data_IF_676051338804
#
_entry.id   IF_676051338804
#
_cell.length_a   1.000
_cell.length_b   1.000
_cell.length_c   1.000
_cell.angle_alpha   90.00
_cell.angle_beta   90.00
_cell.angle_gamma   90.00
#
_symmetry.space_group_name_H-M   'P 1'
#
loop_
_entity.id
_entity.type
_entity.pdbx_description
1 polymer ?
#
# COMPACT_ATOMS: atom_id res chain seq x y z
N UNK A 1 -10.64 -13.95 1.68
CA UNK A 1 -10.90 -12.26 1.05
C UNK A 1 -9.30 -11.90 0.26
N UNK A 2 -8.89 -11.17 1.57
CA UNK A 2 -7.76 -10.68 1.30
C UNK A 2 -6.74 -10.99 0.15
N UNK A 3 -5.90 -12.13 0.56
CA UNK A 3 -5.60 -13.37 0.07
C UNK A 3 -6.31 -13.83 -1.61
N UNK A 4 -7.29 -13.55 -1.92
CA UNK A 4 -7.62 -13.93 -3.23
C UNK A 4 -8.05 -12.77 -4.12
N UNK A 5 -7.95 -11.73 -3.34
CA UNK A 5 -8.03 -9.89 -4.12
C UNK A 5 -6.40 -10.27 -4.28
N UNK A 6 -5.19 -10.71 -4.51
CA UNK A 6 -3.71 -10.87 -4.44
C UNK A 6 -3.21 -9.92 -3.28
N UNK A 7 -3.86 -9.43 -2.19
CA UNK A 7 -3.19 -8.52 -0.89
C UNK A 7 -2.17 -9.38 -0.26
N UNK A 8 -0.89 -8.87 -0.32
CA UNK A 8 0.09 -9.70 0.25
C UNK A 8 0.40 -9.65 2.06
N UNK A 9 -0.44 -8.13 2.27
CA UNK A 9 -0.30 -8.27 4.12
C UNK A 9 -1.93 -7.49 4.39
N UNK A 10 -1.94 -7.73 5.64
CA UNK A 10 -3.47 -7.13 6.23
C UNK A 10 -2.83 -6.18 7.50
N UNK A 11 -3.34 -4.88 7.21
CA UNK A 11 -3.21 -3.93 8.88
C UNK A 11 -4.45 -3.92 9.83
N UNK A 12 -4.10 -4.51 11.06
CA UNK A 12 -6.02 -4.96 12.09
C UNK A 12 -5.73 -3.26 12.80
N UNK A 13 -6.57 -2.49 12.85
CA UNK A 13 -7.04 -1.64 13.40
C UNK A 13 -7.24 -2.15 15.40
N UNK A 14 -5.84 -2.44 15.82
CA UNK A 14 -6.26 -2.78 16.70
C UNK A 14 -6.29 -2.07 18.42
N UNK A 15 -6.23 -0.87 18.71
CA UNK A 15 -7.01 -0.22 18.89
C UNK A 15 -6.98 1.37 18.21
N UNK A 16 -7.98 1.78 18.32
CA UNK A 16 -8.31 3.13 17.58
C UNK A 16 -8.15 4.04 18.89
N UNK A 17 -8.62 5.53 18.44
CA UNK A 17 -8.72 6.74 19.63
C UNK A 17 -9.22 6.68 20.33
N UNK A 18 -10.51 5.96 20.64
CA UNK A 18 -11.26 5.76 21.79
C UNK A 18 -10.89 5.00 22.89
N UNK A 19 -9.76 4.27 22.71
CA UNK A 19 -8.91 3.45 23.18
C UNK A 19 -9.67 1.98 23.85
N UNK A 20 -10.64 1.38 22.81
CA UNK A 20 -10.99 0.14 22.96
C UNK A 20 -9.72 -1.08 22.22
N UNK A 21 -9.42 -1.37 23.26
CA UNK A 21 -8.54 -2.58 22.38
C UNK A 21 -8.60 -3.93 22.46
N UNK A 22 -8.85 -4.35 20.89
CA UNK A 22 -9.22 -5.59 20.40
C UNK A 22 -8.37 -7.05 20.85
N UNK A 23 -7.73 -6.70 21.95
CA UNK A 23 -7.17 -8.23 22.26
C UNK A 23 -7.19 -8.38 24.01
N UNK A 24 -6.79 -9.56 24.63
CA UNK A 24 -6.95 -9.79 25.86
C UNK A 24 -5.95 -8.74 26.64
N UNK A 25 -5.87 -7.25 26.45
CA UNK A 25 -4.83 -6.34 27.50
C UNK A 25 -4.87 -6.33 28.85
N UNK A 26 -3.62 -6.71 29.50
CA UNK A 26 -3.70 -6.96 30.73
C UNK A 26 -3.15 -5.50 31.19
N UNK A 27 -2.79 -4.55 30.07
CA UNK A 27 -2.25 -2.80 30.54
C UNK A 27 -4.14 -2.45 30.67
N UNK A 28 -4.91 -2.46 29.36
CA UNK A 28 -6.20 -2.02 29.03
C UNK A 28 -7.34 -2.93 29.90
N UNK A 29 -7.78 -2.59 30.71
CA UNK A 29 -9.17 -2.87 31.42
C UNK A 29 -10.32 -2.95 29.84
N UNK A 30 -10.48 -1.60 29.19
CA UNK A 30 -11.23 -1.26 28.24
C UNK A 30 -10.94 -2.14 27.30
N UNK A 31 -11.09 -3.57 26.87
CA UNK A 31 -10.39 -4.77 25.78
C UNK A 31 -12.02 -5.36 25.38
N UNK A 32 -11.60 -6.50 24.43
CA UNK A 32 -12.64 -7.05 23.59
C UNK A 32 -12.95 -8.28 24.52
N UNK A 33 -12.10 -8.63 25.51
CA UNK A 33 -12.31 -9.61 26.73
C UNK A 33 -13.33 -8.95 27.70
N UNK A 34 -13.09 -8.31 28.02
CA UNK A 34 -13.92 -7.76 29.21
C UNK A 34 -15.75 -7.57 28.51
N UNK A 35 -15.26 -6.46 27.81
CA UNK A 35 -16.86 -5.83 26.87
C UNK A 35 -17.29 -6.43 25.63
N UNK A 36 -18.10 -6.60 25.35
CA UNK A 36 -18.92 -7.08 23.41
C UNK A 36 -18.78 -8.55 23.72
N UNK A 37 -18.06 -9.09 22.55
CA UNK A 37 -17.70 -9.89 21.90
C UNK A 37 -17.13 -11.22 22.54
N UNK A 38 -16.28 -10.73 24.03
CA UNK A 38 -15.32 -11.67 25.19
C UNK A 38 -14.36 -12.71 24.34
N UNK A 39 -14.11 -11.72 23.09
CA UNK A 39 -13.01 -12.57 22.25
C UNK A 39 -11.37 -12.04 22.00
N UNK A 40 -10.68 -12.54 21.93
CA UNK A 40 -9.52 -11.69 21.57
C UNK A 40 -9.00 -11.95 19.91
N UNK A 41 -9.73 -10.48 19.40
CA UNK A 41 -10.03 -10.73 17.80
C UNK A 41 -8.22 -10.51 17.14
N UNK A 42 -6.93 -10.00 18.06
CA UNK A 42 -6.20 -9.78 17.58
C UNK A 42 -5.69 -11.03 16.94
N UNK A 43 -5.46 -11.98 18.00
CA UNK A 43 -5.20 -13.18 18.02
C UNK A 43 -6.03 -13.76 16.93
N UNK A 44 -7.47 -13.84 16.85
CA UNK A 44 -7.77 -14.67 15.58
C UNK A 44 -7.39 -13.94 14.22
N UNK A 45 -7.11 -12.97 13.99
CA UNK A 45 -6.83 -11.94 12.73
C UNK A 45 -5.40 -12.60 12.79
N UNK A 46 -4.77 -12.70 13.36
CA UNK A 46 -2.74 -12.93 13.38
C UNK A 46 -2.94 -14.36 12.93
N UNK A 47 -3.82 -15.26 13.19
CA UNK A 47 -4.05 -17.01 13.17
C UNK A 47 -4.80 -16.90 11.75
N UNK A 48 -5.10 -16.22 11.64
CA UNK A 48 -5.78 -16.44 9.96
C UNK A 48 -5.43 -15.72 9.40
N UNK A 49 -4.24 -14.88 8.90
CA UNK A 49 -3.28 -14.45 8.61
C UNK A 49 -2.30 -15.43 8.89
N UNK A 50 -1.42 -16.03 9.39
CA UNK A 50 -0.63 -16.95 9.15
C UNK A 50 -1.22 -17.75 8.23
N UNK A 51 -2.54 -18.50 8.77
CA UNK A 51 -2.85 -19.78 7.62
C UNK A 51 -2.87 -18.90 6.32
N UNK A 52 -3.44 -18.32 5.71
CA UNK A 52 -3.65 -17.51 4.59
C UNK A 52 -1.92 -17.05 3.77
N UNK A 53 -0.99 -17.28 4.85
CA UNK A 53 0.62 -16.68 4.34
C UNK A 53 0.26 -15.23 4.12
N UNK A 54 -0.66 -14.03 4.97
CA UNK A 54 -0.43 -12.87 4.67
C UNK A 54 0.75 -12.20 5.63
N UNK A 55 1.39 -11.12 5.34
CA UNK A 55 2.23 -10.50 6.11
C UNK A 55 1.01 -9.55 7.28
N UNK A 56 1.21 -9.36 8.53
CA UNK A 56 1.03 -8.99 9.92
C UNK A 56 1.44 -7.65 10.23
N UNK A 57 -0.06 -7.04 10.06
CA UNK A 57 0.33 -5.73 10.67
C UNK A 57 -0.57 -5.08 11.67
N UNK A 58 -0.29 -4.30 12.69
CA UNK A 58 -1.24 -3.77 13.83
C UNK A 58 -1.39 -2.43 13.82
N UNK A 59 -2.24 -1.41 13.65
CA UNK A 59 -2.68 -0.22 13.57
C UNK A 59 -2.72 0.00 15.06
N UNK A 60 -1.79 1.19 15.46
CA UNK A 60 -2.02 1.24 16.95
C UNK A 60 -1.68 2.88 17.23
N UNK A 61 -3.26 3.51 17.74
CA UNK A 61 -3.28 5.06 17.72
C UNK A 61 -2.74 5.37 18.79
N UNK A 62 -1.69 6.87 18.58
CA UNK A 62 -1.05 7.38 19.84
C UNK A 62 -2.12 8.47 20.70
N UNK A 63 -3.32 8.97 19.91
CA UNK A 63 -4.46 9.32 20.85
C UNK A 63 -5.10 8.11 21.69
N UNK A 64 -5.26 8.60 22.69
CA UNK A 64 -6.53 7.80 23.54
C UNK A 64 -7.05 8.75 24.56
N UNK A 65 -8.40 8.83 23.97
CA UNK A 65 -9.53 9.82 24.11
C UNK A 65 -10.13 9.41 25.42
N UNK A 66 -9.93 8.31 26.13
CA UNK A 66 -10.42 7.90 27.47
C UNK A 66 -9.51 8.09 28.80
N UNK A 67 -8.27 7.82 28.08
CA UNK A 67 -7.03 7.74 29.18
C UNK A 67 -7.16 9.28 29.91
N UNK A 68 -7.16 9.24 31.14
CA UNK A 68 -7.41 10.58 31.84
C UNK A 68 -5.77 11.17 31.42
N UNK A 69 -4.82 10.53 31.33
CA UNK A 69 -3.86 11.59 30.90
C UNK A 69 -3.51 12.04 29.10
N UNK A 70 -4.46 11.22 28.71
CA UNK A 70 -4.31 11.78 27.01
C UNK A 70 -4.58 13.04 26.03
N UNK A 71 -4.91 13.50 26.85
CA UNK A 71 -4.94 15.19 26.79
C UNK A 71 -3.95 15.69 27.36
N UNK A 72 -3.97 15.69 28.53
CA UNK A 72 -2.87 16.25 29.71
C UNK A 72 -1.40 16.20 29.25
N UNK A 73 -1.17 15.35 28.32
CA UNK A 73 0.68 14.82 28.51
C UNK A 73 0.58 15.77 27.79
N UNK A 74 0.36 16.54 26.72
CA UNK A 74 0.90 17.82 25.98
C UNK A 74 1.90 18.53 27.09
N UNK A 75 1.01 18.92 28.44
CA UNK A 75 1.41 20.12 29.07
C UNK A 75 1.95 19.95 30.54
N UNK A 76 1.56 18.51 30.66
CA UNK A 76 1.76 17.84 32.13
C UNK A 76 2.85 16.77 31.54
N UNK A 77 4.56 17.03 32.45
CA UNK A 77 5.56 16.33 32.28
C UNK A 77 5.45 14.61 32.94
N UNK A 78 4.34 14.84 34.01
CA UNK A 78 3.78 13.66 34.88
C UNK A 78 2.73 12.48 34.11
N UNK A 79 1.89 13.41 33.13
CA UNK A 79 0.70 13.21 32.45
C UNK A 79 1.31 12.31 31.45
N UNK A 80 2.38 13.14 30.81
CA UNK A 80 3.53 12.96 29.31
C UNK A 80 3.56 11.31 30.14
N UNK A 81 4.75 11.34 31.18
CA UNK A 81 5.17 10.19 31.14
C UNK A 81 4.55 8.58 31.35
N UNK A 82 3.60 8.88 32.35
CA UNK A 82 2.43 7.78 32.76
C UNK A 82 1.89 7.63 31.07
N UNK A 83 1.38 8.19 30.34
CA UNK A 83 0.76 8.36 28.81
C UNK A 83 1.71 7.00 27.65
N UNK A 84 2.76 7.80 27.95
CA UNK A 84 4.19 6.70 26.86
C UNK A 84 4.14 5.84 27.45
N UNK A 85 4.47 5.41 28.70
CA UNK A 85 4.54 3.93 29.10
C UNK A 85 2.95 3.05 29.18
N UNK A 86 2.04 3.65 29.11
CA UNK A 86 1.00 3.21 29.58
C UNK A 86 0.75 2.76 27.57
N UNK A 87 1.10 3.17 26.82
CA UNK A 87 1.31 3.38 25.56
C UNK A 87 2.48 1.92 24.53
N UNK A 88 3.60 2.57 25.49
CA UNK A 88 4.55 1.62 25.42
C UNK A 88 4.33 0.07 25.76
N UNK A 89 3.49 -0.06 27.06
CA UNK A 89 3.45 -1.15 27.15
C UNK A 89 2.16 -1.90 26.60
N UNK A 90 1.28 -1.26 26.10
CA UNK A 90 0.51 -2.27 25.31
C UNK A 90 0.72 -2.39 23.61
N UNK A 91 1.60 -1.75 23.26
CA UNK A 91 2.49 -1.95 21.95
C UNK A 91 3.87 -3.36 22.47
N UNK A 92 4.16 -3.24 23.71
CA UNK A 92 4.63 -4.08 24.05
C UNK A 92 3.77 -5.92 24.22
N UNK A 93 2.64 -5.53 24.88
CA UNK A 93 1.98 -6.55 24.53
C UNK A 93 1.06 -6.65 22.96
N UNK A 94 1.65 -6.41 22.13
CA UNK A 94 0.92 -6.21 20.90
C UNK A 94 2.22 -7.05 20.10
N UNK A 95 3.37 -6.75 20.43
CA UNK A 95 4.86 -7.14 19.62
C UNK A 95 5.52 -8.44 20.58
N UNK A 96 4.73 -8.84 21.69
CA UNK A 96 5.54 -10.28 22.44
C UNK A 96 4.06 -10.84 22.33
N UNK A 97 3.13 -10.82 22.32
CA UNK A 97 2.20 -12.32 22.36
C UNK A 97 1.59 -13.01 21.29
N UNK A 98 2.05 -12.36 20.38
CA UNK A 98 1.67 -13.03 19.16
C UNK A 98 2.51 -13.03 17.91
N UNK A 99 3.45 -13.29 18.38
CA UNK A 99 4.81 -14.02 17.44
C UNK A 99 5.29 -13.01 16.30
N UNK A 100 5.71 -13.36 15.17
CA UNK A 100 6.48 -12.36 14.45
C UNK A 100 4.81 -11.23 13.87
N UNK A 101 5.24 -10.51 13.45
CA UNK A 101 4.55 -9.05 13.28
C UNK A 101 5.67 -8.40 12.31
N UNK A 102 5.57 -7.89 11.11
CA UNK A 102 5.86 -7.08 10.05
C UNK A 102 5.66 -5.41 9.99
N UNK A 103 4.78 -4.82 10.32
CA UNK A 103 4.34 -3.84 10.13
C UNK A 103 3.42 -3.45 11.84
N UNK A 104 4.19 -1.92 12.04
CA UNK A 104 3.26 -1.32 13.67
C UNK A 104 3.39 0.09 12.99
N UNK A 105 1.64 0.29 12.62
CA UNK A 105 1.82 1.35 11.91
C UNK A 105 0.41 2.19 13.16
N UNK A 106 1.35 3.60 13.39
CA UNK A 106 0.86 4.51 14.17
C UNK A 106 -0.06 5.26 13.34
N UNK A 107 -0.59 6.05 14.48
CA UNK A 107 -1.93 7.13 13.92
C UNK A 107 -2.05 8.31 14.60
N UNK A 108 -2.65 9.24 14.53
CA UNK A 108 -2.93 10.44 15.30
C UNK A 108 -1.85 11.33 16.58
N UNK A 109 -0.87 11.52 15.89
CA UNK A 109 0.31 12.11 16.80
C UNK A 109 0.18 13.24 17.73
N UNK A 110 -1.50 13.45 17.68
CA UNK A 110 -1.76 14.72 18.60
C UNK A 110 -2.14 14.11 20.14
N UNK A 111 -1.95 15.06 21.14
CA UNK A 111 -1.87 16.34 21.41
C UNK A 111 -0.06 16.90 21.00
N UNK A 112 1.04 16.07 21.14
CA UNK A 112 1.69 16.17 20.47
C UNK A 112 2.41 16.39 19.31
N UNK A 113 3.32 17.67 19.30
CA UNK A 113 3.58 17.94 18.16
C UNK A 113 4.95 17.65 17.59
N UNK A 114 6.14 16.88 18.82
CA UNK A 114 7.09 16.32 17.62
C UNK A 114 7.50 15.20 18.58
N UNK A 115 8.54 14.31 17.89
CA UNK A 115 8.87 13.24 17.82
C UNK A 115 9.65 12.82 19.35
N UNK A 116 10.36 14.05 19.80
CA UNK A 116 10.54 14.24 21.67
C UNK A 116 9.32 13.92 22.22
N UNK A 117 7.94 14.47 22.10
CA UNK A 117 7.34 14.82 23.13
C UNK A 117 6.69 13.51 22.76
N UNK A 118 6.82 12.74 21.71
CA UNK A 118 6.17 11.31 21.69
C UNK A 118 7.10 10.09 22.16
N UNK A 119 8.41 10.62 22.37
CA UNK A 119 9.75 9.78 22.88
C UNK A 119 10.13 8.43 21.79
N UNK A 120 9.21 9.30 20.61
CA UNK A 120 9.16 8.14 19.57
C UNK A 120 10.74 7.91 19.23
N UNK A 121 12.00 8.07 19.15
CA UNK A 121 13.54 7.43 18.95
C UNK A 121 13.58 6.57 19.53
N UNK A 122 13.14 6.67 21.17
CA UNK A 122 13.87 5.61 22.46
C UNK A 122 12.88 4.65 22.28
N UNK A 123 11.42 5.21 21.96
CA UNK A 123 10.05 3.73 22.20
C UNK A 123 10.33 2.97 21.25
N UNK A 124 10.64 3.89 19.77
CA UNK A 124 10.77 2.66 18.62
C UNK A 124 11.69 1.68 18.69
N UNK A 125 12.99 2.29 19.18
CA UNK A 125 14.23 1.27 19.33
C UNK A 125 13.90 0.04 20.48
N UNK A 126 13.46 0.17 21.52
CA UNK A 126 12.98 -0.33 22.15
C UNK A 126 12.05 -1.58 21.80
N UNK A 127 11.00 -1.18 20.77
CA UNK A 127 9.52 -1.68 19.90
C UNK A 127 10.81 -2.83 19.31
N UNK A 128 11.51 -2.13 18.16
CA UNK A 128 12.56 -2.91 17.26
C UNK A 128 13.35 -3.96 18.17
N UNK A 129 13.65 -3.50 19.00
CA UNK A 129 14.01 -4.76 20.16
C UNK A 129 13.21 -6.10 20.19
N UNK A 130 12.54 -6.08 20.48
CA UNK A 130 11.24 -6.86 20.51
C UNK A 130 11.08 -7.72 19.18
N UNK A 131 11.20 -6.82 18.00
CA UNK A 131 10.91 -7.67 16.37
C UNK A 131 11.99 -6.89 15.90
N UNK A 132 13.05 -7.59 15.59
CA UNK A 132 13.81 -6.81 14.55
C UNK A 132 13.66 -6.37 13.22
N UNK A 133 13.00 -7.20 12.65
CA UNK A 133 12.71 -6.79 11.37
C UNK A 133 11.20 -5.64 10.75
N UNK A 134 10.50 -5.75 12.19
CA UNK A 134 9.14 -4.60 12.32
C UNK A 134 9.77 -3.23 11.05
N UNK A 135 8.77 -2.80 10.81
CA UNK A 135 8.66 -1.48 9.88
C UNK A 135 7.54 -0.63 10.75
N UNK A 136 7.83 0.32 10.48
CA UNK A 136 7.23 1.35 11.31
C UNK A 136 7.08 2.90 10.24
N UNK A 137 5.43 2.79 9.97
CA UNK A 137 5.16 4.40 9.46
C UNK A 137 5.65 5.46 10.22
N UNK A 138 5.92 6.88 9.59
CA UNK A 138 5.80 7.97 9.67
C UNK A 138 5.19 8.57 10.71
N UNK A 139 4.34 8.03 11.15
CA UNK A 139 2.67 8.73 12.06
C UNK A 139 3.43 8.98 13.64
N UNK A 140 4.38 8.46 14.24
CA UNK A 140 5.10 8.82 15.06
C UNK A 140 5.74 10.42 14.91
N UNK A 141 5.65 11.02 14.48
CA UNK A 141 6.50 12.69 14.32
C UNK A 141 7.70 12.41 13.39
N UNK A 142 8.14 10.89 14.13
CA UNK A 142 10.06 10.61 13.44
C UNK A 142 9.34 9.80 12.15
N UNK A 143 10.35 10.05 11.04
CA UNK A 143 10.56 9.65 10.24
C UNK A 143 11.20 8.28 9.89
N UNK A 144 10.24 7.30 10.08
CA UNK A 144 10.70 6.03 10.20
C UNK A 144 10.87 5.50 8.43
N UNK A 145 10.31 4.11 8.72
CA UNK A 145 10.68 3.55 7.18
C UNK A 145 9.91 3.92 6.39
N UNK A 146 8.85 4.54 6.44
CA UNK A 146 7.77 4.27 4.92
C UNK A 146 6.59 5.54 5.65
N UNK A 147 6.74 6.65 4.24
CA UNK A 147 5.22 7.72 4.88
C UNK A 147 4.27 6.97 4.84
N UNK A 148 3.08 8.15 5.13
CA UNK A 148 1.61 7.42 4.65
C UNK A 148 0.64 8.41 4.13
N UNK A 149 1.03 8.49 2.83
CA UNK A 149 -0.08 9.79 2.38
C UNK A 149 -1.44 9.05 2.58
N UNK A 150 -2.64 9.87 2.70
CA UNK A 150 -4.04 9.54 3.22
C UNK A 150 -4.63 10.53 2.65
N UNK A 151 -5.71 9.70 2.12
CA UNK A 151 -7.46 10.33 1.10
C UNK A 151 -6.53 10.41 -0.14
N UNK A 152 -5.86 10.26 -0.49
CA UNK A 152 -4.56 10.93 -1.75
C UNK A 152 -3.48 9.89 -1.79
N UNK A 153 -3.46 9.44 -3.29
CA UNK A 153 -2.35 9.25 -3.71
C UNK A 153 -1.35 10.44 -3.66
N UNK A 154 -0.15 10.23 -2.60
CA UNK A 154 1.07 11.68 -2.98
C UNK A 154 2.34 10.63 -3.13
N UNK A 155 2.98 11.07 -4.11
CA UNK A 155 4.29 10.70 -4.45
C UNK A 155 5.57 10.66 -3.77
N UNK A 156 5.98 10.05 -2.65
CA UNK A 156 7.45 10.47 -2.11
C UNK A 156 8.74 10.20 -2.83
N UNK A 157 9.47 11.18 -1.98
CA UNK A 157 11.26 10.95 -2.34
C UNK A 157 11.24 9.30 -1.43
N UNK A 158 10.77 8.74 -0.84
CA UNK A 158 11.31 8.08 -0.18
C UNK A 158 10.14 6.58 -0.37
N UNK A 159 10.00 5.43 0.46
CA UNK A 159 9.37 4.18 0.51
C UNK A 159 8.16 4.84 1.03
N UNK A 160 6.88 4.17 0.73
CA UNK A 160 5.80 5.34 1.13
C UNK A 160 4.11 4.26 0.92
N UNK A 161 3.19 4.39 1.42
CA UNK A 161 2.24 3.73 1.33
C UNK A 161 0.89 4.41 1.60
N UNK A 162 0.07 4.83 0.47
CA UNK A 162 -1.14 5.42 0.61
C UNK A 162 -2.05 4.40 1.00
N UNK A 163 -2.92 4.77 2.27
CA UNK A 163 -4.09 4.64 2.85
C UNK A 163 -5.03 5.26 2.23
N UNK A 164 -5.98 4.44 1.97
CA UNK A 164 -7.79 4.81 1.28
C UNK A 164 -8.30 4.34 1.71
N UNK A 165 -9.79 4.79 2.23
CA UNK A 165 -10.77 4.01 2.27
C UNK A 165 -11.43 3.35 1.09
N UNK A 166 -12.60 2.50 1.03
CA UNK A 166 -12.81 1.76 -0.28
C UNK A 166 -13.80 2.55 -0.69
N UNK A 167 -14.13 3.90 -0.28
CA UNK A 167 -15.59 4.95 -0.87
C UNK A 167 -15.25 6.40 -0.57
N UNK A 168 -13.89 6.49 -0.23
CA UNK A 168 -13.34 8.22 -0.11
C UNK A 168 -14.95 8.80 1.11
N UNK A 169 -15.29 7.86 1.74
CA UNK A 169 -16.32 8.72 2.55
C UNK A 169 -15.53 8.42 4.25
N UNK A 170 -15.11 7.23 4.48
CA UNK A 170 -15.55 6.26 6.01
C UNK A 170 -14.81 4.81 6.11
N UNK A 171 -13.66 4.87 7.33
CA UNK A 171 -12.67 3.99 7.55
C UNK A 171 -13.53 2.67 7.85
N UNK A 172 -14.57 2.66 9.05
CA UNK A 172 -15.01 2.33 9.28
C UNK A 172 -15.96 1.98 8.44
N UNK A 173 -16.96 0.55 8.89
CA UNK A 173 -18.26 0.22 8.09
C UNK A 173 -19.59 1.03 7.90
N UNK A 174 -19.94 1.37 7.10
CA UNK A 174 -20.86 1.74 6.34
C UNK A 174 -21.92 0.65 5.80
N UNK A 175 -23.16 1.33 5.61
CA UNK A 175 -24.68 0.88 5.35
C UNK A 175 -24.66 0.83 4.04
N UNK A 176 -24.94 -0.27 3.12
CA UNK A 176 -24.61 -0.65 1.89
C UNK A 176 -25.17 0.35 0.96
N UNK A 177 -26.29 0.88 1.55
CA UNK A 177 -27.67 1.66 0.50
C UNK A 177 -26.53 3.10 0.77
N UNK A 178 -25.68 3.58 2.00
CA UNK A 178 -24.85 4.46 2.05
C UNK A 178 -23.92 4.31 1.50
N UNK A 179 -23.41 3.69 0.95
CA UNK A 179 -21.66 3.38 0.81
C UNK A 179 -21.73 2.68 -1.02
N UNK A 180 -22.90 2.22 -1.59
CA UNK A 180 -23.34 1.60 -2.86
C UNK A 180 -22.76 2.78 -3.86
N UNK A 181 -23.39 4.20 -3.84
CA UNK A 181 -22.99 5.45 -4.64
C UNK A 181 -21.22 5.65 -4.40
N UNK A 182 -21.03 5.23 -3.98
CA UNK A 182 -19.34 6.03 -3.70
C UNK A 182 -18.33 4.73 -3.96
N UNK A 183 -19.05 3.11 -3.62
CA UNK A 183 -18.25 1.97 -3.54
C UNK A 183 -17.15 2.27 -5.09
N UNK A 184 -15.64 1.78 -4.67
CA UNK A 184 -14.56 1.94 -6.26
C UNK A 184 -15.34 0.22 -6.70
N UNK A 185 -14.87 0.77 -8.27
CA UNK A 185 -15.29 -0.34 -9.15
C UNK A 185 -13.36 -0.96 -9.15
N UNK A 186 -13.64 -2.22 -9.61
CA UNK A 186 -12.44 -3.10 -10.29
C UNK A 186 -11.59 -1.74 -10.97
N UNK A 187 -11.76 -1.45 -11.50
CA UNK A 187 -11.42 -0.16 -13.08
C UNK A 187 -10.29 0.77 -12.17
N UNK A 188 -11.09 1.58 -10.81
CA UNK A 188 -10.57 2.70 -10.17
C UNK A 188 -9.61 2.25 -9.20
N UNK A 189 -9.83 0.89 -8.58
CA UNK A 189 -8.72 -0.02 -7.31
C UNK A 189 -7.65 -0.13 -7.95
N UNK A 190 -7.45 -0.70 -9.57
CA UNK A 190 -6.54 -1.31 -10.38
C UNK A 190 -5.86 0.26 -10.82
N UNK A 191 -5.88 1.33 -10.87
CA UNK A 191 -5.73 2.84 -11.66
C UNK A 191 -4.93 3.61 -10.16
N UNK A 192 -5.37 3.34 -8.92
CA UNK A 192 -4.86 3.67 -7.54
C UNK A 192 -3.28 2.45 -8.03
N UNK A 193 -3.74 1.40 -7.41
CA UNK A 193 -2.68 0.44 -7.85
C UNK A 193 -1.57 0.85 -8.99
N UNK A 194 -2.16 1.01 -9.85
CA UNK A 194 -0.70 1.08 -11.13
C UNK A 194 -0.32 2.50 -10.58
N UNK A 195 -1.09 3.62 -10.08
CA UNK A 195 -0.27 5.09 -9.49
C UNK A 195 0.54 4.62 -8.05
N UNK A 196 0.35 4.22 -7.19
CA UNK A 196 1.61 3.45 -6.35
C UNK A 196 2.36 2.73 -6.97
N UNK A 197 2.21 1.67 -7.94
CA UNK A 197 2.94 0.71 -8.25
C UNK A 197 4.13 1.27 -9.03
N UNK A 198 3.62 2.20 -10.22
CA UNK A 198 4.41 3.13 -11.15
C UNK A 198 5.65 3.99 -10.58
N UNK A 199 5.62 4.37 -9.35
CA UNK A 199 5.80 5.91 -8.56
C UNK A 199 6.30 4.81 -7.28
N UNK A 200 6.72 3.44 -6.99
CA UNK A 200 7.35 3.29 -6.08
C UNK A 200 6.80 3.10 -4.70
N UNK A 201 5.22 3.48 -4.48
CA UNK A 201 4.36 3.11 -2.99
C UNK A 201 3.43 1.94 -3.15
N UNK A 202 3.30 1.55 -2.05
CA UNK A 202 2.30 0.64 -2.09
C UNK A 202 0.72 0.81 -1.93
N UNK A 203 -0.70 -0.10 -1.54
CA UNK A 203 -1.62 0.60 -1.56
C UNK A 203 -2.17 0.01 -0.88
N UNK A 204 -2.29 0.78 0.65
CA UNK A 204 -3.04 -0.20 1.37
C UNK A 204 -4.54 0.58 1.28
N UNK A 205 -5.56 -0.79 1.14
CA UNK A 205 -7.06 -0.32 0.67
C UNK A 205 -7.82 -0.77 1.82
N UNK A 206 -8.26 0.23 2.58
CA UNK A 206 -9.28 -0.10 3.60
C UNK A 206 -10.45 -0.96 3.17
N UNK A 207 -11.08 -1.96 4.18
CA UNK A 207 -11.94 -2.15 4.03
C UNK A 207 -13.25 -2.37 5.29
N UNK A 208 -13.77 -1.56 5.45
CA UNK A 208 -14.63 -1.65 7.11
C UNK A 208 -15.73 -3.15 7.03
N UNK A 209 -15.34 -4.16 7.98
CA UNK A 209 -16.16 -5.39 7.97
C UNK A 209 -17.38 -4.77 8.62
N UNK A 210 -18.55 -5.74 8.53
CA UNK A 210 -19.55 -5.66 8.87
C UNK A 210 -19.51 -6.00 10.67
N UNK A 211 -20.50 -5.47 11.86
CA UNK A 211 -20.70 -6.07 13.05
C UNK A 211 -20.23 -7.67 12.77
N UNK A 212 -21.08 -8.19 12.47
CA UNK A 212 -20.65 -9.77 12.49
C UNK A 212 -18.98 -10.53 11.36
N UNK A 213 -17.98 -9.38 11.34
CA UNK A 213 -17.10 -9.66 10.82
C UNK A 213 -17.10 -9.73 9.30
N UNK A 214 -18.39 -10.17 8.77
CA UNK A 214 -18.05 -10.26 6.84
C UNK A 214 -17.92 -9.03 6.13
N UNK A 215 -17.37 -9.12 5.32
CA UNK A 215 -17.01 -8.42 4.38
C UNK A 215 -18.35 -7.79 3.47
N UNK A 216 -18.51 -6.31 3.57
CA UNK A 216 -19.94 -5.41 2.92
C UNK A 216 -19.75 -6.27 0.97
N UNK A 217 -20.54 -6.76 0.57
CA UNK A 217 -20.94 -7.08 -1.17
C UNK A 217 -20.28 -6.26 -2.18
N UNK A 218 -20.67 -5.00 -1.73
CA UNK A 218 -20.00 -4.13 -2.88
C UNK A 218 -18.89 -3.84 -2.81
N UNK A 219 -17.79 -4.37 -1.73
CA UNK A 219 -16.20 -4.75 -1.81
C UNK A 219 -16.16 -5.95 -1.95
N UNK A 220 -16.71 -6.99 -1.99
CA UNK A 220 -16.37 -8.20 -3.01
C UNK A 220 -16.27 -8.31 -3.96
N UNK A 221 -17.02 -8.17 -4.79
CA UNK A 221 -17.00 -7.97 -6.14
C UNK A 221 -16.09 -7.55 -6.76
N UNK A 222 -15.80 -5.91 -6.25
CA UNK A 222 -14.56 -5.53 -7.45
C UNK A 222 -13.29 -5.79 -6.48
N UNK A 223 -12.64 -6.28 -5.64
CA UNK A 223 -11.82 -6.89 -5.44
C UNK A 223 -11.58 -8.52 -5.74
N UNK A 224 -12.52 -9.36 -6.03
CA UNK A 224 -12.83 -10.58 -6.47
C UNK A 224 -12.15 -10.12 -7.94
N UNK A 225 -12.70 -9.23 -9.04
CA UNK A 225 -12.30 -8.68 -10.19
C UNK A 225 -10.78 -8.36 -10.55
N UNK A 226 -9.88 -7.57 -9.30
CA UNK A 226 -8.79 -7.09 -9.00
C UNK A 226 -8.40 -8.28 -8.61
N UNK A 227 -8.36 -9.16 -7.88
CA UNK A 227 -7.50 -10.83 -7.93
C UNK A 227 -7.31 -11.53 -9.04
N UNK A 228 -8.45 -11.60 -10.02
CA UNK A 228 -8.28 -12.17 -10.80
C UNK A 228 -7.41 -11.63 -12.22
N UNK A 229 -7.53 -10.05 -12.02
CA UNK A 229 -6.31 -9.07 -13.04
C UNK A 229 -5.18 -9.63 -12.47
N UNK A 230 -4.54 -9.53 -11.07
CA UNK A 230 -3.50 -9.67 -10.84
C UNK A 230 -3.09 -11.16 -10.74
N UNK A 231 -3.95 -12.48 -10.92
CA UNK A 231 -3.32 -13.57 -11.34
C UNK A 231 -2.50 -13.58 -12.75
N UNK A 232 -3.21 -12.81 -13.63
CA UNK A 232 -2.86 -13.11 -14.81
C UNK A 232 -1.25 -11.91 -14.74
N UNK A 233 -1.33 -10.79 -14.15
CA UNK A 233 -0.65 -9.71 -14.30
C UNK A 233 0.09 -9.40 -13.20
N UNK A 234 0.39 -9.92 -12.33
CA UNK A 234 0.86 -10.09 -10.95
C UNK A 234 2.56 -9.42 -11.08
N UNK A 235 2.87 -10.42 -11.60
CA UNK A 235 4.48 -10.01 -12.41
C UNK A 235 4.82 -8.58 -12.21
N UNK A 236 3.57 -7.65 -13.19
CA UNK A 236 4.23 -6.06 -13.33
C UNK A 236 3.97 -5.53 -11.94
N UNK A 237 3.18 -6.08 -11.06
CA UNK A 237 3.15 -5.07 -9.85
C UNK A 237 4.03 -5.73 -8.78
N UNK A 238 4.32 -7.17 -8.38
CA UNK A 238 4.78 -7.25 -7.47
C UNK A 238 6.64 -7.41 -7.12
N UNK A 239 6.83 -6.90 -6.03
CA UNK A 239 8.50 -6.96 -6.15
C UNK A 239 9.30 -6.04 -7.15
N UNK A 240 8.57 -5.14 -7.80
CA UNK A 240 9.30 -4.23 -8.81
C UNK A 240 10.09 -3.58 -8.67
N UNK A 241 11.20 -2.53 -8.99
CA UNK A 241 12.17 -1.77 -8.59
C UNK A 241 11.30 -0.54 -8.40
N UNK A 242 12.05 0.38 -7.41
CA UNK A 242 11.27 1.21 -6.91
C UNK A 242 12.03 2.58 -8.08
N UNK A 243 10.84 3.17 -8.34
CA UNK A 243 11.62 4.22 -9.63
C UNK A 243 12.28 5.14 -8.91
N UNK A 244 12.50 5.36 -8.09
CA UNK A 244 13.72 6.53 -7.71
C UNK A 244 14.83 5.96 -8.02
N UNK A 245 15.35 4.85 -8.02
CA UNK A 245 16.60 4.66 -8.94
C UNK A 245 16.14 5.57 -10.42
N UNK A 246 15.61 5.35 -11.17
CA UNK A 246 15.58 5.90 -12.28
C UNK A 246 14.94 7.65 -11.91
N UNK A 247 15.40 7.95 -10.94
CA UNK A 247 15.10 9.39 -11.08
C UNK A 247 16.06 10.73 -11.48
N UNK A 248 15.33 11.20 -12.07
CA UNK A 248 15.50 11.90 -13.97
C UNK A 248 15.36 11.13 -15.14
N UNK A 249 14.76 9.95 -15.12
CA UNK A 249 14.72 9.75 -16.48
C UNK A 249 13.14 9.63 -16.89
N UNK A 250 12.80 9.81 -18.43
CA UNK A 250 11.68 10.57 -19.07
C UNK A 250 10.21 9.34 -18.57
N UNK A 251 10.68 8.23 -18.28
CA UNK A 251 10.11 6.71 -17.58
C UNK A 251 9.22 7.17 -16.31
N UNK A 252 9.04 8.09 -15.54
CA UNK A 252 8.12 8.34 -14.18
C UNK A 252 7.01 7.75 -14.64
N UNK A 253 6.25 6.98 -14.31
CA UNK A 253 5.16 6.23 -14.50
C UNK A 253 4.13 7.15 -14.08
N UNK A 254 2.96 6.78 -14.84
CA UNK A 254 1.18 7.00 -14.51
C UNK A 254 1.33 8.49 -15.17
N UNK A 255 1.24 8.54 -16.88
CA UNK A 255 0.67 10.08 -16.95
C UNK A 255 -0.90 10.24 -16.97
N UNK A 256 -1.81 8.86 -16.35
CA UNK A 256 -3.11 8.97 -17.15
C UNK A 256 -3.21 8.10 -18.20
N UNK A 257 -2.41 7.76 -19.17
CA UNK A 257 -2.73 7.46 -20.38
C UNK A 257 -1.79 5.82 -20.03
N UNK A 258 -0.67 5.70 -19.91
CA UNK A 258 0.23 4.73 -19.43
C UNK A 258 1.02 4.43 -18.26
N UNK A 259 0.54 3.39 -17.33
CA UNK A 259 1.84 3.28 -16.65
C UNK A 259 3.15 2.56 -16.66
N UNK A 260 3.82 2.25 -15.69
CA UNK A 260 5.04 2.21 -16.28
C UNK A 260 5.86 1.53 -15.07
N UNK A 261 6.24 -0.17 -14.75
CA UNK A 261 6.66 -0.72 -13.86
C UNK A 261 7.98 -1.53 -14.07
N UNK A 262 8.80 -1.82 -13.85
CA UNK A 262 10.61 -2.29 -13.74
C UNK A 262 10.59 -3.34 -13.09
N UNK A 263 11.11 -4.54 -13.65
CA UNK A 263 11.77 -5.79 -13.50
C UNK A 263 12.76 -5.09 -12.44
N UNK A 264 12.97 -6.02 -11.32
CA UNK A 264 14.43 -5.69 -10.75
C UNK A 264 15.87 -5.48 -11.05
N UNK A 265 15.92 -6.20 -12.15
CA UNK A 265 17.16 -6.89 -12.80
C UNK A 265 17.24 -5.47 -13.82
N UNK A 266 16.26 -5.07 -13.91
CA UNK A 266 16.10 -3.66 -15.84
C UNK A 266 16.00 -4.27 -17.00
N UNK A 267 15.96 -5.91 -16.75
CA UNK A 267 15.72 -6.62 -18.02
C UNK A 267 14.46 -6.74 -18.65
N UNK A 268 13.56 -6.41 -17.95
CA UNK A 268 12.26 -5.94 -18.20
C UNK A 268 11.56 -4.57 -18.00
N UNK A 269 10.42 -4.26 -18.68
CA UNK A 269 9.61 -3.34 -18.25
C UNK A 269 7.84 -3.49 -18.65
N UNK A 270 7.39 -3.21 -17.57
CA UNK A 270 6.02 -3.32 -18.07
C UNK A 270 4.86 -2.19 -18.17
N UNK A 271 4.47 -2.08 -19.42
CA UNK A 271 3.70 -1.07 -19.68
C UNK A 271 2.00 -1.23 -20.00
N UNK A 272 1.35 -0.64 -18.82
CA UNK A 272 -0.08 -0.63 -18.32
C UNK A 272 -0.55 0.06 -19.12
N UNK A 273 -1.60 -0.42 -20.07
CA UNK A 273 -1.91 0.14 -21.44
C UNK A 273 -3.37 0.75 -21.40
N UNK A 274 -3.90 1.97 -20.88
CA UNK A 274 -4.84 2.45 -20.21
C UNK A 274 -5.97 2.97 -21.60
N UNK A 275 -5.45 3.06 -22.61
CA UNK A 275 -5.93 3.88 -23.50
C UNK A 275 -5.44 3.16 -24.73
N UNK A 276 -6.28 2.08 -25.87
CA UNK A 276 -5.47 1.87 -26.92
C UNK A 276 -5.95 2.34 -27.58
N UNK A 277 -4.85 2.96 -28.45
CA UNK A 277 -4.91 3.46 -29.86
C UNK A 277 -5.96 2.90 -31.03
N UNK A 278 -6.16 3.87 -31.69
CA UNK A 278 -7.39 3.24 -32.97
C UNK A 278 -5.71 2.91 -33.58
N UNK A 279 -6.61 1.21 -34.49
CA UNK A 279 -5.52 0.90 -34.97
C UNK A 279 -4.43 0.04 -34.28
N UNK A 280 -4.63 0.35 -32.87
CA UNK A 280 -4.14 -0.32 -32.07
C UNK A 280 -2.18 -0.81 -32.55
N UNK A 281 -1.50 0.49 -32.96
CA UNK A 281 -0.51 1.08 -32.73
C UNK A 281 0.00 1.93 -31.65
N UNK A 282 1.06 1.78 -31.18
CA UNK A 282 1.41 2.45 -29.95
C UNK A 282 2.96 2.79 -30.34
N UNK A 283 3.72 4.12 -29.82
CA UNK A 283 5.20 4.14 -29.69
C UNK A 283 5.47 4.44 -27.96
N UNK A 284 6.42 3.79 -27.97
CA UNK A 284 7.06 4.02 -26.83
C UNK A 284 8.66 4.33 -26.96
N UNK A 285 8.84 5.93 -26.12
CA UNK A 285 9.96 6.45 -26.68
C UNK A 285 10.97 6.57 -25.18
N UNK A 286 12.43 6.63 -25.75
CA UNK A 286 13.66 7.33 -24.55
C UNK A 286 14.20 5.80 -24.36
N UNK A 287 13.95 4.39 -24.75
CA UNK A 287 14.65 3.15 -24.36
C UNK A 287 15.86 3.37 -25.65
N UNK A 288 16.75 2.78 -24.64
CA UNK A 288 18.16 3.34 -25.51
C UNK A 288 18.92 1.88 -25.22
N UNK A 289 18.00 0.54 -25.17
CA UNK A 289 18.50 -0.71 -25.59
C UNK A 289 17.64 -1.57 -26.34
N UNK A 290 18.13 -1.88 -27.21
CA UNK A 290 16.96 -2.95 -28.37
C UNK A 290 16.01 -4.31 -27.52
N UNK A 291 14.78 -4.17 -27.45
CA UNK A 291 14.02 -4.94 -27.13
C UNK A 291 14.05 -6.61 -28.18
N UNK A 292 14.30 -7.84 -26.91
CA UNK A 292 14.01 -9.01 -27.49
C UNK A 292 12.86 -9.50 -27.59
N UNK A 293 12.19 -9.07 -27.24
CA UNK A 293 10.38 -9.53 -27.02
C UNK A 293 9.63 -8.73 -26.21
N UNK A 294 8.11 -8.51 -26.84
CA UNK A 294 7.34 -8.00 -26.64
C UNK A 294 6.18 -9.13 -26.65
N UNK A 295 6.05 -9.19 -24.84
CA UNK A 295 4.10 -9.92 -25.18
C UNK A 295 3.21 -9.46 -23.94
N UNK A 296 1.99 -9.77 -24.16
CA UNK A 296 0.38 -9.41 -23.59
C UNK A 296 0.69 -10.49 -22.01
N UNK A 297 0.99 -9.94 -21.37
CA UNK A 297 1.42 -10.63 -19.92
C UNK A 297 0.20 -11.56 -19.67
N UNK A 298 -1.23 -10.56 -19.62
CA UNK A 298 -2.22 -11.48 -19.38
C UNK A 298 -2.76 -13.08 -20.30
N UNK A 299 -1.90 -13.40 -21.25
CA UNK A 299 -2.51 -14.15 -22.11
C UNK A 299 -0.99 -15.35 -22.17
N UNK A 300 0.29 -13.98 -22.80
CA UNK A 300 1.33 -14.70 -23.07
C UNK A 300 1.94 -14.48 -24.46
N UNK A 301 1.19 -13.94 -25.30
CA UNK A 301 0.71 -13.76 -26.59
C UNK A 301 1.86 -12.50 -27.52
N UNK A 302 2.95 -13.21 -28.28
CA UNK A 302 3.99 -12.34 -29.01
C UNK A 302 3.06 -11.00 -29.40
N UNK A 303 4.03 -9.95 -29.06
CA UNK A 303 3.09 -8.51 -29.92
C UNK A 303 4.03 -8.15 -30.82
N UNK A 304 3.43 -8.13 -32.36
CA UNK A 304 4.64 -7.55 -33.07
C UNK A 304 5.33 -5.71 -32.48
N UNK A 305 6.72 -5.90 -32.86
CA UNK A 305 7.37 -4.37 -32.51
C UNK A 305 8.48 -4.67 -33.67
N UNK A 306 8.56 -3.10 -33.33
CA UNK A 306 9.70 -2.38 -34.16
C UNK A 306 10.86 -1.70 -33.21
N UNK A 307 12.15 -1.71 -33.42
CA UNK A 307 12.57 -0.76 -32.89
C UNK A 307 13.30 0.38 -33.52
N UNK A 308 13.81 1.27 -33.38
CA UNK A 308 13.64 2.56 -34.61
C UNK A 308 15.06 3.01 -34.30
N UNK A 309 15.69 3.98 -35.09
CA UNK A 309 16.95 4.51 -34.68
C UNK A 309 17.00 5.84 -33.89
N UNK A 310 15.97 6.35 -33.49
CA UNK A 310 15.60 7.49 -32.72
C UNK A 310 15.08 6.84 -31.36
N UNK A 311 15.17 5.54 -30.91
CA UNK A 311 15.05 4.78 -29.85
C UNK A 311 13.83 4.97 -29.54
N UNK A 312 13.00 4.57 -30.19
CA UNK A 312 11.62 3.89 -30.18
C UNK A 312 10.95 2.44 -30.51
N UNK A 313 10.32 2.58 -29.47
CA UNK A 313 9.72 0.99 -29.82
C UNK A 313 8.42 1.30 -29.74
N UNK A 314 7.86 0.97 -31.54
CA UNK A 314 6.35 0.50 -32.41
C UNK A 314 6.35 -0.58 -32.10
N UNK A 315 4.89 -0.87 -30.67
CA UNK A 315 4.28 -1.68 -30.78
C UNK A 315 2.57 -1.92 -31.44
N UNK A 316 2.74 -3.27 -32.07
CA UNK A 316 1.51 -3.12 -32.95
C UNK A 316 0.31 -4.54 -32.49
N UNK A 317 -0.90 -4.16 -33.12
CA UNK A 317 -1.87 -5.05 -32.54
C UNK A 317 -2.24 -5.07 -31.22
N UNK A 318 -1.94 -3.79 -30.55
CA UNK A 318 -2.60 -3.75 -29.43
C UNK A 318 -3.98 -4.30 -29.31
N UNK A 319 -4.72 -4.68 -28.44
CA UNK A 319 -5.76 -4.83 -28.22
C UNK A 319 -6.04 -5.08 -26.63
N UNK A 320 -7.85 -4.89 -26.54
CA UNK A 320 -8.18 -4.93 -25.27
C UNK A 320 -9.62 -6.10 -25.42
N UNK A 321 -9.10 -7.48 -24.50
CA UNK A 321 -10.30 -8.30 -24.32
C UNK A 321 -11.09 -7.90 -23.83
N UNK A 322 -12.50 -8.27 -24.06
CA UNK A 322 -14.25 -7.98 -23.61
C UNK A 322 -13.62 -8.79 -21.84
N UNK A 323 -14.07 -7.31 -21.13
CA UNK A 323 -13.97 -7.67 -19.61
C UNK A 323 -12.40 -7.39 -19.08
N UNK A 324 -11.94 -6.93 -19.83
CA UNK A 324 -10.13 -6.76 -19.43
C UNK A 324 -10.23 -5.28 -18.95
N UNK A 325 -9.73 -5.22 -17.78
CA UNK A 325 -9.78 -3.77 -17.34
C UNK A 325 -8.44 -2.75 -17.74
N UNK A 326 -7.17 -3.53 -17.71
CA UNK A 326 -6.08 -2.80 -18.35
C UNK A 326 -5.04 -3.87 -18.90
N UNK A 327 -4.26 -4.19 -20.31
CA UNK A 327 -3.68 -5.11 -20.67
C UNK A 327 -2.54 -4.23 -20.33
N UNK A 328 -1.44 -5.40 -19.78
CA UNK A 328 -0.19 -5.18 -19.31
C UNK A 328 0.58 -5.71 -20.91
N UNK A 329 1.82 -5.18 -21.02
CA UNK A 329 2.84 -5.56 -22.05
C UNK A 329 3.94 -5.61 -21.49
N UNK A 330 5.00 -6.76 -21.65
CA UNK A 330 6.00 -7.29 -20.84
C UNK A 330 7.11 -6.33 -22.05
N UNK A 331 7.81 -5.96 -21.90
CA UNK A 331 8.82 -5.66 -22.97
C UNK A 331 10.33 -6.39 -22.29
N UNK A 332 10.79 -7.25 -22.42
CA UNK A 332 12.41 -7.89 -22.36
C UNK A 332 13.25 -7.54 -23.08
N UNK A 333 14.31 -7.60 -22.52
CA UNK A 333 15.48 -7.06 -23.05
C UNK A 333 16.74 -8.49 -22.93
N UNK A 334 17.51 -8.20 -23.79
CA UNK A 334 18.73 -9.31 -23.15
C UNK A 334 20.15 -8.76 -22.37
N UNK A 335 20.07 -7.48 -21.80
CA UNK A 335 21.28 -6.88 -21.06
C UNK A 335 19.66 -6.26 -20.31
N UNK A 336 20.30 -5.69 -19.37
CA UNK A 336 19.66 -4.77 -18.47
C UNK A 336 19.33 -3.31 -19.23
N UNK A 337 18.54 -2.31 -18.83
CA UNK A 337 17.99 -1.48 -19.73
C UNK A 337 18.45 -0.09 -19.70
N UNK A 338 19.00 0.36 -20.58
CA UNK A 338 19.65 1.66 -20.23
C UNK A 338 18.72 2.95 -20.40
N UNK A 339 18.95 2.91 -19.49
CA UNK A 339 18.31 4.94 -19.54
C UNK A 339 19.44 5.77 -19.49
N UNK A 340 18.62 7.22 -19.78
CA UNK A 340 19.75 8.63 -19.39
C UNK A 340 18.48 9.56 -18.36
N UNK A 341 19.50 9.96 -17.26
CA UNK A 341 18.92 10.51 -16.60
C UNK A 341 18.01 12.43 -17.42
N UNK A 342 16.83 12.93 -17.12
CA UNK A 342 16.34 13.23 -17.44
C UNK A 342 17.16 14.67 -17.40
N UNK A 343 17.84 15.32 -16.51
CA UNK A 343 18.89 16.60 -16.70
C UNK A 343 19.79 16.78 -17.67
N UNK A 344 20.30 15.70 -18.12
CA UNK A 344 21.16 15.53 -18.96
C UNK A 344 20.79 16.24 -20.35
N UNK A 345 19.48 16.68 -21.04
CA UNK A 345 18.77 16.67 -22.05
C UNK A 345 18.28 18.43 -21.45
N UNK A 346 19.04 19.21 -22.91
CA UNK A 346 17.68 20.51 -22.49
C UNK A 346 16.21 20.05 -22.15
N UNK A 347 16.21 21.09 -21.36
CA UNK A 347 14.89 20.59 -21.34
C UNK A 347 13.72 21.78 -22.46
N UNK A 348 13.33 21.15 -22.98
CA UNK A 348 12.18 21.86 -24.35
C UNK A 348 11.25 21.78 -23.77
N UNK A 349 10.78 22.99 -23.05
CA UNK A 349 9.20 23.33 -22.97
C UNK A 349 8.71 23.28 -24.30
N UNK A 350 7.43 23.00 -24.10
CA UNK A 350 6.50 22.96 -25.44
C UNK A 350 5.74 23.63 -24.88
#
# INVERSE_FOLDING_TARGET
>A
MAKAAGMKYMVLTTRHHEGFSLWDSKVNPFNSMNYGCHRDIVREFVDACRKEGLGIGFYSSLMDWRHPDGARCAYDDQARRRFLDYLEALNTELLTNYGKIDILWYDVPQPMESWEGWDSLARNQRLRALQPDIIINDRSRLKEDFGTPEGKIRVMDRDWEACMTFNDIAWGYLDEQQALPYAYSAQRILRMLNTCACNGGNLLLNVGPKPDGSIPADAIKPLTEVGKWLEKNGEAVYGQLHPNILSGSWFRGGNGISGITYGKDLKCVYLWNWISPEGGTMYYSGVFTEPVRVTKLSTGEDIEFRYTEDHRIELKGLHVEEGEFVPVYKIEFAEPMEYKPFHKYPQIWL
#
